data_IF_230990890636
#
_entry.id   IF_230990890636
#
_cell.length_a   1.000
_cell.length_b   1.000
_cell.length_c   1.000
_cell.angle_alpha   90.00
_cell.angle_beta   90.00
_cell.angle_gamma   90.00
#
_symmetry.space_group_name_H-M   'P 1'
#
loop_
_entity.id
_entity.type
_entity.pdbx_description
1 polymer ?
#
# COMPACT_ATOMS: atom_id res chain seq x y z
N UNK A 1 11.87 35.91 0.57
CA UNK A 1 12.22 34.80 -0.08
C UNK A 1 12.26 33.51 0.67
N UNK A 2 10.69 33.06 0.19
CA UNK A 2 10.53 31.62 0.80
C UNK A 2 11.51 30.72 0.29
N UNK A 3 12.04 30.03 1.22
CA UNK A 3 13.07 28.70 0.73
C UNK A 3 12.27 27.68 0.11
N UNK A 4 12.64 27.28 -1.11
CA UNK A 4 12.14 26.31 -2.27
C UNK A 4 12.70 25.17 -1.15
N UNK A 5 12.05 24.45 -0.72
CA UNK A 5 12.40 23.49 -0.58
C UNK A 5 12.00 22.23 -1.54
N UNK A 6 12.83 21.70 -1.97
CA UNK A 6 13.36 20.84 -3.27
C UNK A 6 11.99 19.71 -2.87
N UNK A 7 11.63 19.31 -3.61
CA UNK A 7 10.11 18.26 -3.78
C UNK A 7 10.70 16.61 -3.33
N UNK A 8 12.42 16.63 -3.86
CA UNK A 8 12.99 15.63 -3.15
C UNK A 8 13.16 15.24 -1.43
N UNK A 9 13.35 16.44 -0.98
CA UNK A 9 13.71 17.08 0.22
C UNK A 9 12.57 16.43 1.01
N UNK A 10 11.38 17.69 0.66
CA UNK A 10 9.98 17.43 1.06
C UNK A 10 9.69 15.60 1.36
N UNK A 11 9.36 15.31 -0.01
CA UNK A 11 9.71 13.79 0.13
C UNK A 11 10.76 12.77 1.20
N UNK A 12 11.32 13.27 1.61
CA UNK A 12 12.25 12.26 2.40
C UNK A 12 11.92 12.92 3.73
N UNK A 13 11.48 13.75 3.71
CA UNK A 13 10.99 14.47 5.24
C UNK A 13 9.23 13.71 5.67
N UNK A 14 8.66 13.85 4.89
CA UNK A 14 7.54 12.89 4.90
C UNK A 14 7.52 11.43 5.02
N UNK A 15 8.11 10.57 4.18
CA UNK A 15 8.73 9.29 4.50
C UNK A 15 9.38 9.15 5.34
N UNK A 16 10.21 9.92 6.83
CA UNK A 16 10.76 9.85 7.69
C UNK A 16 9.66 9.53 8.80
N UNK A 17 8.43 9.82 8.66
CA UNK A 17 7.84 9.64 9.74
C UNK A 17 7.67 8.16 9.41
N UNK A 18 7.67 6.74 8.84
CA UNK A 18 7.54 5.61 8.56
C UNK A 18 8.42 5.39 9.90
N UNK A 19 9.86 5.80 10.03
CA UNK A 19 11.02 5.20 10.86
C UNK A 19 10.24 6.10 12.56
N UNK A 20 9.60 6.56 12.79
CA UNK A 20 8.91 7.12 14.11
C UNK A 20 8.08 5.97 14.32
N UNK A 21 7.11 5.49 13.04
CA UNK A 21 5.94 4.53 13.53
C UNK A 21 6.72 3.26 13.92
N UNK A 22 7.62 3.02 13.03
CA UNK A 22 8.59 1.61 12.80
C UNK A 22 8.59 1.33 14.49
N UNK A 23 9.84 2.44 14.88
CA UNK A 23 10.04 2.46 16.03
C UNK A 23 9.17 2.29 17.51
N UNK A 24 8.10 2.84 17.31
CA UNK A 24 7.03 2.54 18.07
C UNK A 24 6.82 1.99 18.06
N UNK A 25 6.31 0.66 17.27
CA UNK A 25 5.74 -0.61 16.91
C UNK A 25 6.62 -1.89 17.20
N UNK A 26 8.00 -1.43 17.37
CA UNK A 26 9.23 -1.99 17.68
C UNK A 26 9.34 -2.18 19.02
N UNK A 27 9.24 -0.72 20.01
CA UNK A 27 9.12 -0.60 21.18
C UNK A 27 8.39 -1.38 22.13
N UNK A 28 7.23 -1.42 21.43
CA UNK A 28 5.83 -2.43 21.86
C UNK A 28 5.81 -3.69 21.73
N UNK A 29 7.10 -4.24 20.99
CA UNK A 29 7.34 -5.48 20.53
C UNK A 29 6.21 -6.08 19.61
N UNK A 30 5.64 -5.10 18.95
CA UNK A 30 4.66 -5.96 17.67
C UNK A 30 5.37 -5.89 16.82
N UNK A 31 7.15 -5.26 16.25
CA UNK A 31 7.35 -5.01 14.85
C UNK A 31 6.44 -4.64 13.69
N UNK A 32 7.14 -4.43 12.22
CA UNK A 32 6.69 -3.79 11.59
C UNK A 32 5.97 -5.19 10.42
N UNK A 33 4.12 -5.24 10.46
CA UNK A 33 3.99 -6.34 9.64
C UNK A 33 3.44 -5.73 8.13
N UNK A 34 3.01 -5.12 7.78
CA UNK A 34 2.68 -4.05 6.61
C UNK A 34 2.42 -2.80 6.96
N UNK A 35 2.38 -2.19 5.61
CA UNK A 35 1.95 -0.54 5.29
C UNK A 35 0.90 -0.90 4.18
N UNK A 36 -0.19 -0.49 4.63
CA UNK A 36 -1.24 -0.35 3.90
C UNK A 36 -1.49 1.06 3.32
N UNK A 37 -2.37 1.27 2.05
CA UNK A 37 -2.38 2.54 1.30
C UNK A 37 -3.53 2.43 0.67
N UNK A 38 -4.61 3.61 0.10
CA UNK A 38 -5.48 4.16 -0.60
C UNK A 38 -4.51 4.49 -1.11
N UNK A 39 -3.94 4.06 -2.29
CA UNK A 39 -3.63 4.88 -3.58
C UNK A 39 -3.47 6.44 -4.31
N UNK A 40 -4.85 6.57 -3.76
CA UNK A 40 -5.45 7.73 -4.08
C UNK A 40 -5.27 8.94 -3.23
N UNK A 41 -5.33 8.06 -1.95
CA UNK A 41 -5.71 8.90 -0.73
C UNK A 41 -6.93 9.89 -0.56
N UNK A 42 -7.81 9.55 -1.15
CA UNK A 42 -9.38 9.40 -1.06
C UNK A 42 -9.76 10.16 0.06
N UNK A 43 -9.68 9.61 1.35
CA UNK A 43 -10.21 9.69 2.31
C UNK A 43 -9.18 10.81 3.09
N UNK A 44 -7.92 11.13 2.74
CA UNK A 44 -7.12 12.02 3.01
C UNK A 44 -7.28 13.53 2.32
N UNK A 45 -8.34 13.07 0.99
CA UNK A 45 -8.40 14.90 0.12
C UNK A 45 -7.71 14.77 -1.00
N UNK A 46 -6.99 13.50 -1.31
CA UNK A 46 -6.89 13.62 -2.93
C UNK A 46 -5.54 14.46 -2.85
N UNK A 47 -4.65 14.56 -1.47
CA UNK A 47 -3.14 15.21 -2.02
C UNK A 47 -2.34 14.50 -3.12
N UNK A 48 -1.61 15.17 -3.89
CA UNK A 48 0.03 14.79 -4.82
C UNK A 48 0.62 14.31 -3.78
N UNK A 49 1.40 13.43 -3.27
CA UNK A 49 2.78 13.68 -2.77
C UNK A 49 3.96 13.77 -3.66
N UNK A 50 4.99 14.48 -3.27
CA UNK A 50 6.01 14.73 -3.45
C UNK A 50 6.78 13.42 -4.38
N UNK A 51 7.30 13.53 -5.78
CA UNK A 51 7.85 12.64 -6.14
C UNK A 51 9.05 11.58 -5.21
N UNK A 52 9.00 10.42 -5.03
CA UNK A 52 9.87 9.99 -4.55
C UNK A 52 9.60 9.70 -3.06
N UNK A 53 8.00 10.16 -2.43
CA UNK A 53 7.19 9.63 -1.15
C UNK A 53 7.26 8.37 -0.51
N UNK A 54 6.33 7.58 -2.18
CA UNK A 54 5.98 6.20 -1.70
C UNK A 54 7.16 5.57 -1.93
N UNK A 55 8.26 5.77 -2.44
CA UNK A 55 9.58 5.07 -2.75
C UNK A 55 10.34 4.91 -0.99
N UNK A 56 10.32 6.44 -0.84
CA UNK A 56 10.38 6.65 0.69
C UNK A 56 10.24 5.39 1.75
N UNK A 57 9.13 5.57 1.67
CA UNK A 57 7.87 5.04 2.46
C UNK A 57 8.26 3.02 2.22
N UNK A 58 8.06 3.02 1.08
CA UNK A 58 8.65 1.29 0.97
C UNK A 58 9.87 1.13 1.19
N UNK A 59 10.92 1.55 1.02
CA UNK A 59 12.35 1.19 1.58
C UNK A 59 12.55 0.87 3.09
N UNK A 60 11.85 1.69 3.61
CA UNK A 60 11.63 2.07 4.99
C UNK A 60 10.74 0.66 5.69
N UNK A 61 9.45 0.68 4.89
CA UNK A 61 8.34 -0.73 5.17
C UNK A 61 9.36 -2.20 5.67
N UNK A 62 9.98 -2.24 4.41
CA UNK A 62 10.83 -3.47 3.52
C UNK A 62 11.95 -3.09 4.69
N UNK A 63 12.98 -2.60 5.01
CA UNK A 63 14.11 -2.78 5.79
C UNK A 63 13.36 -3.16 7.04
N UNK A 64 12.06 -2.79 7.65
CA UNK A 64 11.47 -3.43 8.53
C UNK A 64 10.99 -4.86 8.86
N UNK A 65 11.29 -5.15 7.19
CA UNK A 65 10.26 -6.83 7.26
C UNK A 65 8.77 -6.65 6.58
N UNK A 66 8.66 -5.80 7.12
CA UNK A 66 7.10 -5.09 6.84
C UNK A 66 6.46 -5.64 5.18
N UNK A 67 5.64 -6.05 5.04
CA UNK A 67 4.69 -6.03 3.54
C UNK A 67 4.27 -4.54 2.82
N UNK A 68 3.86 -4.32 1.71
CA UNK A 68 3.14 -3.46 0.71
C UNK A 68 1.61 -3.89 0.39
N UNK A 69 0.69 -3.29 1.10
CA UNK A 69 -0.76 -3.75 0.56
C UNK A 69 -1.18 -2.10 0.16
N UNK A 70 -1.44 -2.68 -1.16
CA UNK A 70 -2.11 -1.08 -2.09
C UNK A 70 -3.38 -1.41 -2.21
N UNK A 71 -4.61 -0.52 -1.16
CA UNK A 71 -5.49 -0.44 -1.70
C UNK A 71 -6.43 0.17 -3.14
N UNK A 72 -7.26 -0.50 -3.61
CA UNK A 72 -7.37 -0.12 -4.93
C UNK A 72 -9.06 -0.19 -4.90
N UNK A 73 -9.32 -0.31 -3.75
CA UNK A 73 -10.99 0.55 -3.80
C UNK A 73 -11.19 1.39 -4.57
N UNK A 74 -11.06 2.64 -4.09
CA UNK A 74 -10.76 3.75 -4.87
C UNK A 74 -10.32 3.94 -6.06
N UNK A 75 -9.15 3.37 -6.26
CA UNK A 75 -8.16 4.25 -6.81
C UNK A 75 -8.31 3.47 -8.27
N UNK A 76 -8.21 1.80 -8.16
CA UNK A 76 -8.77 0.96 -9.23
C UNK A 76 -9.61 1.24 -10.76
N UNK A 77 -9.83 0.16 -11.64
CA UNK A 77 -10.44 0.36 -12.31
C UNK A 77 -10.36 1.60 -13.27
N UNK A 78 -9.20 2.34 -13.61
CA UNK A 78 -9.02 3.47 -14.55
C UNK A 78 -9.56 4.87 -13.84
N UNK A 79 -10.08 4.71 -12.00
CA UNK A 79 -10.34 5.78 -12.00
C UNK A 79 -9.13 6.89 -11.87
N UNK A 80 -7.86 6.90 -12.00
CA UNK A 80 -6.32 7.70 -11.63
C UNK A 80 -6.04 7.84 -13.22
N UNK A 81 -7.17 7.74 -13.87
CA UNK A 81 -6.42 7.20 -15.54
C UNK A 81 -5.24 6.48 -15.88
N UNK A 82 -4.71 5.70 -14.69
CA UNK A 82 -4.32 4.57 -15.16
C UNK A 82 -4.93 3.29 -14.75
N UNK A 83 -5.01 1.90 -15.30
CA UNK A 83 -5.80 0.49 -14.55
C UNK A 83 -5.42 0.23 -12.82
N UNK A 84 -4.70 1.09 -12.45
CA UNK A 84 -3.89 0.48 -11.09
C UNK A 84 -3.70 1.74 -10.42
N UNK A 85 -3.84 2.22 -9.51
CA UNK A 85 -3.13 3.77 -8.43
C UNK A 85 -1.85 3.24 -8.46
N UNK A 86 -1.58 2.10 -7.87
CA UNK A 86 0.19 1.46 -7.05
C UNK A 86 1.00 1.61 -8.67
N UNK A 87 0.52 1.43 -9.50
CA UNK A 87 1.00 1.40 -10.81
C UNK A 87 1.83 2.70 -11.03
N UNK A 88 0.41 3.77 -11.07
CA UNK A 88 0.84 5.49 -11.55
C UNK A 88 1.66 6.03 -10.56
N UNK A 89 1.61 5.02 -9.75
CA UNK A 89 2.45 5.98 -8.33
C UNK A 89 3.68 5.15 -8.24
N UNK A 90 4.06 4.27 -8.87
CA UNK A 90 5.49 3.78 -9.07
C UNK A 90 5.48 2.43 -7.82
N UNK A 91 4.74 2.29 -6.95
CA UNK A 91 4.62 1.14 -5.75
C UNK A 91 4.67 -0.03 -6.09
N UNK A 92 5.60 -0.78 -5.71
CA UNK A 92 5.35 -2.25 -5.73
C UNK A 92 4.35 -2.80 -5.13
N UNK A 93 3.79 -3.36 -4.63
CA UNK A 93 2.63 -4.07 -4.18
C UNK A 93 2.94 -5.42 -3.67
N UNK A 94 2.97 -6.03 -2.22
CA UNK A 94 2.82 -6.91 -2.29
C UNK A 94 1.68 -7.89 -1.95
N UNK A 95 0.65 -6.97 -1.78
CA UNK A 95 -0.68 -7.43 -1.56
C UNK A 95 -1.85 -6.27 -2.21
N UNK A 96 -2.86 -6.73 -3.05
CA UNK A 96 -3.57 -5.63 -3.39
C UNK A 96 -5.30 -5.77 -3.69
N UNK A 97 -5.92 -4.95 -2.95
CA UNK A 97 -7.24 -5.15 -2.42
C UNK A 97 -8.05 -4.76 -3.15
N UNK A 98 -9.36 -4.95 -3.50
CA UNK A 98 -10.29 -4.69 -4.73
C UNK A 98 -12.05 -5.10 -3.87
N UNK A 99 -12.79 -3.68 -4.10
CA UNK A 99 -13.97 -4.04 -4.11
C UNK A 99 -14.82 -2.73 -4.99
N UNK A 100 -15.67 -2.12 -4.40
CA UNK A 100 -16.49 -1.05 -5.33
C UNK A 100 -16.57 -1.40 -6.70
N UNK A 101 -15.87 -1.29 -7.42
CA UNK A 101 -16.24 -1.11 -9.52
C UNK A 101 -16.30 -2.80 -9.88
N UNK A 102 -15.27 -3.55 -8.66
CA UNK A 102 -15.10 -4.81 -9.34
C UNK A 102 -16.54 -5.84 -9.56
N UNK A 103 -17.23 -5.65 -8.87
CA UNK A 103 -18.56 -6.23 -8.81
C UNK A 103 -19.75 -5.53 -9.73
N UNK A 104 -19.29 -4.28 -10.33
CA UNK A 104 -20.29 -2.83 -10.91
C UNK A 104 -21.53 -2.99 -10.06
N UNK A 105 -21.50 -3.12 -8.81
CA UNK A 105 -22.80 -2.60 -8.09
C UNK A 105 -22.75 -4.38 -7.71
N UNK A 106 -22.40 -5.58 -7.39
CA UNK A 106 -22.48 -6.26 -6.64
C UNK A 106 -21.60 -6.93 -5.68
N UNK A 107 -21.92 -7.22 -4.36
CA UNK A 107 -21.04 -7.16 -3.69
C UNK A 107 -19.84 -8.48 -4.25
N UNK A 108 -18.72 -7.71 -4.17
CA UNK A 108 -17.78 -8.59 -4.47
C UNK A 108 -16.27 -7.73 -4.23
N UNK A 109 -15.71 -8.98 -3.04
CA UNK A 109 -14.12 -7.99 -2.61
C UNK A 109 -13.18 -9.03 -2.99
N UNK A 110 -11.82 -9.10 -3.72
CA UNK A 110 -10.81 -9.47 -4.41
C UNK A 110 -9.20 -9.12 -3.58
N UNK A 111 -8.61 -10.04 -3.24
CA UNK A 111 -7.53 -10.00 -2.78
C UNK A 111 -6.45 -10.23 -3.48
N UNK A 112 -5.22 -9.59 -4.20
CA UNK A 112 -4.29 -10.22 -5.26
C UNK A 112 -2.95 -10.39 -4.58
N UNK A 113 -2.50 -10.88 -4.57
CA UNK A 113 -1.11 -11.49 -3.87
C UNK A 113 0.06 -12.43 -4.69
N UNK A 114 1.35 -12.02 -4.43
CA UNK A 114 2.36 -13.30 -5.01
C UNK A 114 2.11 -14.49 -4.62
N UNK A 115 2.29 -15.96 -5.38
CA UNK A 115 2.45 -17.08 -5.43
C UNK A 115 3.06 -17.62 -3.43
N UNK A 116 4.00 -17.11 -3.17
CA UNK A 116 4.95 -17.04 -2.12
C UNK A 116 4.13 -16.82 -0.81
N UNK A 117 3.34 -15.38 -0.99
CA UNK A 117 2.67 -15.22 0.15
C UNK A 117 1.59 -15.94 0.38
N UNK A 118 0.99 -15.98 -0.82
CA UNK A 118 -0.38 -17.14 -0.57
C UNK A 118 0.17 -18.74 -0.28
N UNK A 119 1.10 -19.40 -0.93
CA UNK A 119 1.60 -20.90 -0.15
C UNK A 119 2.51 -20.60 1.19
N UNK A 120 2.53 -19.39 1.26
CA UNK A 120 3.03 -19.59 3.18
C UNK A 120 1.40 -19.05 3.94
N UNK A 121 0.85 -18.25 3.62
CA UNK A 121 -0.77 -18.19 4.37
C UNK A 121 -1.89 -20.02 4.19
N UNK A 122 -1.54 -20.17 2.94
CA UNK A 122 -2.43 -21.77 3.02
C UNK A 122 -1.41 -22.90 3.65
N UNK A 123 -0.62 -22.73 3.85
CA UNK A 123 0.62 -24.23 4.51
C UNK A 123 0.41 -23.47 6.27
N UNK A 124 0.09 -22.72 7.06
CA UNK A 124 -0.24 -22.44 8.09
C UNK A 124 -1.61 -22.52 8.26
N UNK A 125 -2.43 -21.99 7.06
CA UNK A 125 -3.81 -21.83 7.74
C UNK A 125 -5.09 -22.45 7.52
N UNK A 126 -4.46 -23.10 6.53
CA UNK A 126 -5.25 -24.22 5.37
C UNK A 126 -6.58 -23.54 4.51
N UNK A 127 -6.62 -22.91 3.66
CA UNK A 127 -7.60 -22.37 2.68
C UNK A 127 -8.06 -23.67 1.97
N UNK A 128 -9.51 -23.49 2.25
CA UNK A 128 -10.34 -24.19 1.45
C UNK A 128 -11.85 -22.67 0.80
N UNK A 129 -11.80 -23.20 -0.93
CA UNK A 129 -12.77 -22.69 -0.99
C UNK A 129 -14.01 -23.16 -1.77
N UNK A 130 -15.11 -22.63 -1.71
CA UNK A 130 -15.72 -23.41 -3.11
C UNK A 130 -16.43 -23.20 -3.96
N UNK A 131 -15.67 -21.68 -4.50
CA UNK A 131 -15.65 -20.70 -5.64
C UNK A 131 -14.60 -20.73 -6.16
N UNK A 132 -13.24 -21.44 -5.63
CA UNK A 132 -12.22 -20.93 -6.19
C UNK A 132 -11.17 -19.37 -5.39
N UNK A 133 -11.39 -19.04 -4.49
CA UNK A 133 -10.52 -18.24 -3.74
C UNK A 133 -11.01 -18.46 -1.89
#
# INVERSE_FOLDING_TARGET
MVNEISDRLLAECYAADADRVIAELDEKGFGTAAFMVDTSLCSSGIPNPPEGYFAGVERRIRAAGGLIICDEVQAGFGRMGAMWGHVLRGIRADIVTMGKPVGNGFPLGVVVTTPEILNAFVAKTGLFSTFGG
#
